data_IF_539699074814
#
_entry.id   IF_539699074814
#
_cell.length_a   1.000
_cell.length_b   1.000
_cell.length_c   1.000
_cell.angle_alpha   90.00
_cell.angle_beta   90.00
_cell.angle_gamma   90.00
#
_symmetry.space_group_name_H-M   'P 1'
#
loop_
_entity.id
_entity.type
_entity.pdbx_description
1 polymer ?
#
# COMPACT_ATOMS: atom_id res chain seq x y z
N UNK A 1 -5.82 10.71 16.19
CA UNK A 1 -6.20 11.31 15.14
C UNK A 1 -5.47 10.20 13.69
N UNK A 2 -4.64 9.95 13.81
CA UNK A 2 -3.75 8.80 12.61
C UNK A 2 -2.44 8.41 13.70
N UNK A 3 -1.99 7.17 13.45
CA UNK A 3 -0.67 6.34 13.94
C UNK A 3 -0.04 7.24 12.66
N UNK A 4 -0.11 7.01 11.31
CA UNK A 4 0.83 7.67 10.73
C UNK A 4 -0.24 7.54 8.95
N UNK A 5 0.12 8.87 8.47
CA UNK A 5 -0.41 9.01 7.41
C UNK A 5 0.07 9.17 6.12
N UNK A 6 1.18 8.80 6.00
CA UNK A 6 2.76 8.81 4.81
C UNK A 6 3.89 9.22 4.99
N UNK A 7 4.64 9.14 4.59
CA UNK A 7 5.73 9.58 3.99
C UNK A 7 5.48 11.37 3.48
N UNK A 8 6.51 12.67 4.23
CA UNK A 8 6.32 13.70 3.85
C UNK A 8 7.02 13.46 2.23
N UNK A 9 6.20 13.87 1.24
CA UNK A 9 6.26 13.79 -0.57
C UNK A 9 6.39 15.25 -0.51
N UNK A 10 6.98 16.05 0.45
CA UNK A 10 6.81 17.65 -0.32
C UNK A 10 8.52 17.70 -0.94
N UNK A 11 9.01 17.17 0.35
CA UNK A 11 10.41 17.26 -0.25
C UNK A 11 10.52 16.61 -1.73
N UNK A 12 10.04 15.23 -2.05
CA UNK A 12 10.33 14.21 -3.13
C UNK A 12 9.78 15.38 -4.61
N UNK A 13 8.45 16.00 -4.40
CA UNK A 13 8.21 16.72 -5.21
C UNK A 13 9.44 18.22 -5.59
N UNK A 14 9.32 18.74 -4.25
CA UNK A 14 10.83 20.14 -4.76
C UNK A 14 11.63 19.77 -5.43
N UNK A 15 12.64 18.55 -5.24
CA UNK A 15 13.84 18.35 -5.28
C UNK A 15 13.54 17.60 -6.92
N UNK A 16 12.47 16.44 -7.36
CA UNK A 16 12.24 15.83 -8.32
C UNK A 16 12.12 17.30 -9.75
N UNK A 17 11.18 18.01 -9.10
CA UNK A 17 10.97 19.17 -10.27
C UNK A 17 12.15 19.72 -10.65
N UNK A 18 13.03 19.71 -9.70
CA UNK A 18 14.66 20.41 -10.35
C UNK A 18 15.59 19.45 -11.43
N UNK A 19 15.04 17.94 -11.56
CA UNK A 19 15.90 16.72 -12.10
C UNK A 19 16.80 16.09 -10.93
N UNK A 20 16.70 16.77 -10.05
CA UNK A 20 17.30 15.86 -8.92
C UNK A 20 16.68 14.43 -8.26
N UNK A 21 16.64 13.76 -8.45
CA UNK A 21 15.62 12.04 -8.39
C UNK A 21 16.37 11.41 -7.06
N UNK A 22 17.78 12.03 -6.98
CA UNK A 22 18.60 11.48 -6.13
C UNK A 22 18.15 11.16 -4.66
N UNK A 23 17.66 12.30 -4.09
CA UNK A 23 17.05 12.24 -2.87
C UNK A 23 16.11 11.09 -2.82
N UNK A 24 15.11 11.34 -3.49
CA UNK A 24 13.76 9.96 -3.40
C UNK A 24 14.42 8.68 -3.94
N UNK A 25 15.22 8.64 -4.33
CA UNK A 25 15.57 6.99 -4.65
C UNK A 25 16.43 6.59 -3.54
N UNK A 26 17.00 7.44 -2.45
CA UNK A 26 17.72 7.17 -1.74
C UNK A 26 16.78 7.00 -0.18
N UNK A 27 15.75 8.02 -0.35
CA UNK A 27 14.56 7.86 0.58
C UNK A 27 14.05 6.55 0.61
N UNK A 28 13.35 6.10 -0.42
CA UNK A 28 12.74 4.36 -0.78
C UNK A 28 13.69 3.14 -0.38
N UNK A 29 15.04 3.67 -0.79
CA UNK A 29 15.95 2.34 -0.48
C UNK A 29 16.16 2.03 0.80
N UNK A 30 16.59 3.66 2.11
CA UNK A 30 16.77 3.65 3.24
C UNK A 30 15.20 2.96 3.85
N UNK A 31 14.15 3.25 3.35
CA UNK A 31 12.69 3.13 3.82
C UNK A 31 12.53 1.59 3.58
N UNK A 32 12.37 1.20 2.63
CA UNK A 32 12.25 -0.68 2.39
C UNK A 32 13.59 -1.34 3.05
N UNK A 33 14.29 -1.00 3.22
CA UNK A 33 15.44 -1.22 4.04
C UNK A 33 15.11 -1.90 5.62
N UNK A 34 14.28 -0.53 6.25
CA UNK A 34 13.72 -0.17 6.85
C UNK A 34 12.47 -1.47 7.23
N UNK A 35 11.88 -1.56 6.05
CA UNK A 35 10.65 -2.21 6.21
C UNK A 35 10.74 -3.91 6.28
N UNK A 36 11.91 -4.10 5.44
CA UNK A 36 13.15 -5.28 5.50
C UNK A 36 13.60 -5.94 7.02
N UNK A 37 13.43 -5.72 7.94
CA UNK A 37 14.08 -5.06 8.86
C UNK A 37 13.23 -5.17 10.25
N UNK A 38 12.15 -4.59 10.12
CA UNK A 38 11.39 -4.72 10.98
C UNK A 38 10.66 -6.25 10.85
N UNK A 39 10.38 -6.70 9.12
CA UNK A 39 9.78 -8.50 9.32
C UNK A 39 10.67 -9.59 9.62
N UNK A 40 12.11 -8.48 9.85
CA UNK A 40 12.92 -10.10 10.11
C UNK A 40 13.75 -9.17 11.51
N UNK A 41 12.56 -8.73 12.25
CA UNK A 41 13.58 -8.25 13.80
C UNK A 41 13.55 -9.75 14.64
N UNK A 42 14.42 -9.32 15.17
CA UNK A 42 14.89 -10.71 15.93
C UNK A 42 13.97 -10.65 17.18
N UNK A 43 13.44 -9.89 17.47
CA UNK A 43 12.37 -9.85 18.88
C UNK A 43 10.93 -9.53 18.31
N UNK A 44 9.83 -9.76 19.21
CA UNK A 44 8.62 -9.33 18.95
C UNK A 44 8.54 -7.83 18.70
N UNK A 45 7.62 -7.31 17.87
CA UNK A 45 7.40 -6.11 17.27
C UNK A 45 6.10 -5.53 17.52
N UNK A 46 5.50 -5.19 18.11
CA UNK A 46 3.99 -4.86 18.77
C UNK A 46 3.97 -3.53 18.20
N UNK A 47 2.68 -3.04 16.92
CA UNK A 47 2.23 -2.22 16.61
C UNK A 47 0.74 -2.19 16.83
N UNK A 48 1.04 -1.02 17.78
CA UNK A 48 -0.53 -0.18 17.81
C UNK A 48 -1.23 0.43 17.06
N UNK A 49 -1.98 0.49 16.24
CA UNK A 49 -1.96 1.25 15.00
C UNK A 49 -4.00 1.87 15.14
N UNK A 50 -3.88 3.14 15.84
CA UNK A 50 -5.46 3.91 15.36
C UNK A 50 -5.36 4.98 14.73
N UNK A 51 -6.69 4.66 14.39
CA UNK A 51 -7.26 6.30 13.44
C UNK A 51 -6.01 6.14 11.90
N UNK A 52 -5.85 6.71 10.86
CA UNK A 52 -5.14 6.02 9.78
C UNK A 52 -3.80 6.09 10.09
N UNK A 53 -3.61 4.93 8.81
CA UNK A 53 -2.93 4.14 8.71
C UNK A 53 -2.52 4.28 7.55
N UNK A 54 -1.59 4.81 6.19
CA UNK A 54 -1.31 4.95 5.44
C UNK A 54 -0.23 4.74 4.37
N UNK A 55 0.48 4.53 3.62
CA UNK A 55 1.65 4.30 3.12
C UNK A 55 2.55 3.85 3.84
N UNK A 56 3.48 4.87 4.20
CA UNK A 56 5.10 4.54 5.29
C UNK A 56 4.54 4.68 6.66
N UNK A 57 3.04 4.51 6.98
CA UNK A 57 2.78 4.08 7.95
C UNK A 57 2.24 2.89 8.24
N UNK A 58 1.77 2.15 6.57
CA UNK A 58 1.57 0.19 6.82
C UNK A 58 3.15 -0.22 7.04
N UNK A 59 4.23 0.66 6.13
CA UNK A 59 5.50 -0.51 6.14
C UNK A 59 5.87 -0.13 7.43
N UNK A 60 5.64 0.38 8.59
CA UNK A 60 6.58 0.63 9.74
C UNK A 60 5.59 -0.26 10.83
N UNK A 61 4.22 -0.59 9.87
CA UNK A 61 3.67 -1.30 11.25
C UNK A 61 3.34 -2.75 10.71
N UNK A 62 2.71 -3.22 9.72
CA UNK A 62 2.57 -4.25 9.45
C UNK A 62 3.06 -5.61 8.67
N UNK A 63 4.37 -5.36 8.96
CA UNK A 63 5.46 -6.26 9.36
C UNK A 63 5.96 -6.29 10.16
N UNK A 64 5.36 -6.00 11.10
CA UNK A 64 5.46 -6.34 12.45
C UNK A 64 5.02 -7.73 13.03
N UNK A 65 5.20 -8.46 14.16
CA UNK A 65 5.21 -9.87 14.72
C UNK A 65 3.50 -9.88 15.47
N UNK A 66 3.29 -8.31 15.58
CA UNK A 66 1.56 -8.45 16.29
C UNK A 66 1.08 -7.01 15.70
N UNK A 67 0.03 -7.28 14.99
CA UNK A 67 -0.44 -6.22 14.30
C UNK A 67 -1.81 -5.84 15.04
N UNK A 68 -1.70 -4.64 15.76
CA UNK A 68 -3.22 -4.50 16.56
C UNK A 68 -3.87 -3.37 15.81
N UNK A 69 -5.42 -3.32 15.89
CA UNK A 69 -5.94 -2.68 15.45
C UNK A 69 -6.86 -2.26 16.18
N UNK A 70 -7.66 -1.12 16.58
CA UNK A 70 -8.83 -0.45 17.46
C UNK A 70 -9.82 0.00 16.39
N UNK A 71 -11.60 0.01 17.07
CA UNK A 71 -12.26 0.72 16.32
C UNK A 71 -12.12 2.13 15.51
N UNK A 72 -11.08 2.98 15.68
CA UNK A 72 -10.58 4.00 15.19
C UNK A 72 -10.02 3.76 14.03
N UNK A 73 -9.06 2.46 13.76
CA UNK A 73 -8.44 2.17 12.63
C UNK A 73 -8.84 2.34 11.45
N UNK A 74 -8.21 3.19 10.00
CA UNK A 74 -8.24 3.26 8.93
C UNK A 74 -7.16 3.21 8.42
N UNK A 75 -6.99 1.77 7.81
CA UNK A 75 -5.79 1.71 6.83
C UNK A 75 -6.20 1.39 5.30
N UNK A 76 -5.42 2.20 4.43
CA UNK A 76 -5.11 2.18 3.49
C UNK A 76 -4.28 2.23 2.47
N UNK A 77 -3.61 1.92 1.20
CA UNK A 77 -3.11 1.85 0.46
C UNK A 77 -2.85 2.80 -1.07
N UNK A 78 -3.14 4.13 -0.55
CA UNK A 78 -3.90 5.07 -1.38
C UNK A 78 -3.00 5.74 -2.61
N UNK A 79 -1.75 4.73 -2.78
CA UNK A 79 -0.70 5.30 -3.73
C UNK A 79 -1.38 5.99 -5.07
N UNK A 80 -1.94 4.88 -5.78
CA UNK A 80 -2.59 5.55 -6.79
C UNK A 80 -3.20 7.03 -7.36
N UNK A 81 -3.58 7.21 -6.32
CA UNK A 81 -4.12 8.37 -6.36
C UNK A 81 -3.22 9.65 -6.24
N UNK A 82 -1.93 9.35 -5.86
CA UNK A 82 -1.10 10.51 -6.01
C UNK A 82 0.28 10.42 -7.50
N UNK A 83 -0.21 9.12 -8.09
CA UNK A 83 0.68 8.78 -9.23
C UNK A 83 2.07 7.65 -8.80
N UNK A 84 1.63 7.24 -7.41
CA UNK A 84 2.73 5.78 -7.17
C UNK A 84 1.88 4.84 -6.78
N UNK A 85 2.64 3.63 -7.14
CA UNK A 85 1.91 2.10 -6.52
C UNK A 85 1.82 1.82 -5.13
N UNK A 86 1.43 1.26 -4.26
CA UNK A 86 1.14 0.84 -3.31
C UNK A 86 2.92 -0.13 -3.09
N UNK A 87 3.59 0.65 -2.16
CA UNK A 87 5.26 0.46 -1.66
C UNK A 87 4.98 -0.12 -0.93
N UNK A 88 6.19 -0.02 0.23
CA UNK A 88 6.95 -0.50 1.31
C UNK A 88 6.49 -1.70 1.83
N UNK A 89 6.23 -2.57 0.42
CA UNK A 89 6.37 -4.19 0.93
C UNK A 89 4.52 -4.25 0.91
N UNK A 90 3.53 -3.14 -0.13
CA UNK A 90 2.31 -3.28 0.59
C UNK A 90 2.15 -4.76 -0.92
N UNK A 91 2.81 -5.03 -2.02
CA UNK A 91 2.28 -5.75 -3.21
C UNK A 91 2.31 -7.03 -2.70
N UNK A 92 3.27 -7.56 -1.63
CA UNK A 92 3.63 -8.83 -0.81
C UNK A 92 1.51 -8.88 -0.17
N UNK A 93 1.67 -8.11 0.82
CA UNK A 93 0.36 -8.11 1.39
C UNK A 93 -1.10 -8.09 1.01
N UNK A 94 -1.18 -7.29 -0.77
CA UNK A 94 -2.15 -7.38 -1.30
C UNK A 94 -2.34 -8.63 -2.17
N UNK A 95 -1.03 -9.07 -2.56
CA UNK A 95 -1.27 -10.36 -3.02
C UNK A 95 -1.72 -11.60 -2.02
N UNK A 96 -1.25 -11.73 -0.91
CA UNK A 96 -1.75 -12.34 0.22
C UNK A 96 -3.01 -12.12 0.49
N UNK A 97 -4.08 -11.38 -0.16
CA UNK A 97 -5.56 -10.98 0.29
C UNK A 97 -6.23 -12.24 -0.07
N UNK A 98 -7.67 -12.27 0.53
CA UNK A 98 -8.69 -13.22 -0.18
C UNK A 98 -9.09 -12.75 -1.53
N UNK A 99 -8.92 -14.04 -2.68
CA UNK A 99 -9.44 -14.14 -4.37
C UNK A 99 -9.00 -12.69 -4.44
N UNK A 100 -9.29 -11.49 -5.21
CA UNK A 100 -9.22 -10.54 -5.82
C UNK A 100 -9.22 -8.96 -4.97
N UNK A 101 -9.54 -9.27 -3.92
CA UNK A 101 -9.46 -8.51 -2.41
C UNK A 101 -8.10 -7.01 -3.11
N UNK A 102 -6.90 -7.69 -2.94
CA UNK A 102 -6.19 -7.36 -3.21
C UNK A 102 -5.53 -6.38 -4.12
N UNK A 103 -5.75 -7.00 -5.20
CA UNK A 103 -5.93 -6.11 -6.30
C UNK A 103 -7.27 -4.89 -6.08
N UNK A 104 -8.32 -5.27 -5.84
CA UNK A 104 -9.47 -4.01 -5.18
C UNK A 104 -8.86 -3.01 -4.32
N UNK A 105 -8.19 -2.97 -3.29
CA UNK A 105 -7.80 -2.76 -2.21
C UNK A 105 -6.87 -1.42 -2.70
N UNK A 106 -5.75 -2.29 -4.30
CA UNK A 106 -4.03 -1.26 -4.47
C UNK A 106 -4.74 -0.14 -4.87
N UNK A 107 -5.59 -1.08 -6.08
CA UNK A 107 -6.25 -0.13 -6.98
C UNK A 107 -7.18 1.18 -6.97
N UNK A 108 -7.61 0.82 -5.90
CA UNK A 108 -8.94 1.56 -5.11
C UNK A 108 -8.70 2.92 -3.96
N UNK A 109 -7.64 2.47 -3.58
CA UNK A 109 -6.97 2.96 -2.33
C UNK A 109 -8.23 3.11 -1.16
N UNK A 110 -9.07 1.97 -1.58
CA UNK A 110 -9.91 1.85 -0.22
C UNK A 110 -9.23 1.74 1.19
N UNK A 111 -10.79 2.44 1.93
CA UNK A 111 -10.08 2.25 3.79
C UNK A 111 -10.71 1.24 4.37
N UNK A 112 -9.76 0.10 5.18
CA UNK A 112 -10.59 -0.79 5.45
C UNK A 112 -10.53 -0.50 7.04
N UNK A 113 -11.68 -0.93 7.93
CA UNK A 113 -12.21 -0.83 9.04
C UNK A 113 -11.25 -2.10 9.95
N UNK A 114 -11.49 -2.38 11.13
CA UNK A 114 -10.53 -3.31 11.58
C UNK A 114 -10.97 -4.32 11.02
N UNK A 115 -12.10 -5.09 10.91
CA UNK A 115 -12.45 -6.13 10.34
C UNK A 115 -11.94 -6.56 8.92
N UNK A 116 -12.41 -5.51 8.36
CA UNK A 116 -11.73 -6.15 6.67
C UNK A 116 -10.16 -6.08 6.74
N UNK A 117 -9.48 -5.26 7.74
CA UNK A 117 -8.08 -5.13 7.80
C UNK A 117 -7.85 -6.57 8.13
N UNK A 118 -8.11 -6.76 9.24
CA UNK A 118 -7.67 -8.39 9.67
C UNK A 118 -8.17 -9.27 8.36
N UNK A 119 -9.50 -9.14 8.05
CA UNK A 119 -9.69 -10.02 6.52
C UNK A 119 -8.08 -10.01 5.72
N UNK A 120 -7.94 -8.81 5.68
CA UNK A 120 -7.28 -8.79 4.23
C UNK A 120 -5.89 -8.83 4.71
N UNK A 121 -5.30 -9.50 5.77
CA UNK A 121 -4.08 -9.97 6.64
C UNK A 121 -3.16 -8.64 6.85
N UNK A 122 -3.67 -7.44 6.60
CA UNK A 122 -3.43 -5.89 7.38
C UNK A 122 -3.03 -6.23 9.06
N UNK A 123 -3.92 -6.65 9.78
CA UNK A 123 -3.65 -6.72 11.13
C UNK A 123 -3.66 -8.29 11.39
N UNK A 124 -3.74 -8.54 12.74
CA UNK A 124 -3.69 -9.74 13.38
C UNK A 124 -5.14 -9.72 14.63
N UNK A 125 -5.07 -8.56 15.68
CA UNK A 125 -5.53 -8.61 17.01
C UNK A 125 -6.92 -7.07 16.87
N UNK A 126 -7.79 -7.32 16.84
CA UNK A 126 -8.81 -6.35 17.55
C UNK A 126 -8.40 -6.14 18.78
N UNK A 127 -7.87 -4.98 19.60
CA UNK A 127 -7.83 -4.77 20.99
C UNK A 127 -9.03 -3.26 20.90
N UNK A 128 -9.69 -2.92 21.64
CA UNK A 128 -10.33 -1.66 22.19
C UNK A 128 -9.45 -0.69 22.68
N UNK A 129 -9.25 0.76 22.10
CA UNK A 129 -8.08 1.19 22.47
C UNK A 129 -8.16 1.67 23.86
N UNK A 130 -9.62 1.38 24.34
CA UNK A 130 -9.54 1.52 25.90
C UNK A 130 -8.73 0.63 26.81
N UNK A 131 -8.36 -0.41 26.09
CA UNK A 131 -7.99 -1.49 26.80
C UNK A 131 -6.07 -1.54 26.58
N UNK A 132 -5.43 -0.62 25.84
CA UNK A 132 -4.31 -0.17 25.65
C UNK A 132 -3.41 0.24 26.35
N UNK A 133 -3.91 1.55 27.38
CA UNK A 133 -2.99 1.42 28.61
C UNK A 133 -2.86 0.00 29.23
N UNK A 134 -3.30 -1.02 29.55
CA UNK A 134 -3.43 -2.01 30.32
C UNK A 134 -2.72 -3.01 29.44
N UNK A 135 -2.42 -2.81 28.36
CA UNK A 135 -2.00 -4.13 27.00
C UNK A 135 -0.30 -3.40 27.34
N UNK A 136 -0.37 -1.95 27.19
CA UNK A 136 1.39 -1.26 27.22
C UNK A 136 1.75 -1.79 29.23
N UNK A 137 0.95 -1.84 29.71
CA UNK A 137 1.33 -2.26 31.32
C UNK A 137 1.75 -3.36 31.17
N UNK A 138 0.94 -4.49 31.02
CA UNK A 138 1.47 -5.51 30.59
C UNK A 138 2.69 -6.31 29.59
N UNK A 139 2.51 -5.85 28.75
CA UNK A 139 3.88 -5.85 27.46
C UNK A 139 5.07 -5.63 28.03
N UNK A 140 5.13 -4.41 28.99
CA UNK A 140 5.94 -3.82 29.83
C UNK A 140 6.67 -4.43 31.09
N UNK A 141 5.80 -5.26 31.83
CA UNK A 141 6.06 -5.52 32.76
C UNK A 141 6.49 -7.46 32.84
N UNK A 142 5.65 -7.95 31.46
CA UNK A 142 6.03 -9.19 31.24
C UNK A 142 7.08 -9.81 29.89
N UNK A 143 7.16 -8.59 29.68
CA UNK A 143 8.36 -8.78 28.23
C UNK A 143 7.46 -9.93 27.17
N UNK A 144 6.17 -10.14 27.08
CA UNK A 144 6.24 -11.59 26.22
C UNK A 144 5.09 -10.61 25.42
N UNK A 145 5.01 -10.88 24.01
CA UNK A 145 4.31 -10.31 23.01
C UNK A 145 2.93 -11.00 23.18
N UNK A 146 2.67 -12.22 23.52
CA UNK A 146 1.49 -13.25 23.00
C UNK A 146 0.73 -12.95 24.17
N UNK A 147 0.44 -11.45 25.03
CA UNK A 147 -0.40 -11.10 26.36
C UNK A 147 -1.25 -10.21 25.21
N UNK A 148 -1.21 -9.81 23.98
CA UNK A 148 -1.64 -9.31 23.39
C UNK A 148 -3.49 -9.98 23.11
N UNK A 149 -3.20 -11.06 22.70
CA UNK A 149 -4.23 -12.28 22.72
C UNK A 149 -5.36 -12.33 24.03
N UNK A 150 -4.46 -12.03 25.24
CA UNK A 150 -5.58 -11.92 26.31
C UNK A 150 -6.28 -10.44 26.31
N UNK A 151 -6.12 -9.33 25.83
CA UNK A 151 -6.16 -8.24 25.34
C UNK A 151 -7.38 -8.08 23.98
N UNK A 152 -7.13 -8.99 23.37
CA UNK A 152 -7.92 -8.93 21.91
C UNK A 152 -9.42 -9.34 22.49
N UNK A 153 -10.46 -8.97 21.22
CA UNK A 153 -11.91 -9.13 21.42
C UNK A 153 -11.86 -9.60 19.82
N UNK A 154 -13.39 -10.22 19.50
CA UNK A 154 -14.13 -10.54 18.26
C UNK A 154 -13.74 -9.73 17.06
N UNK A 155 -13.14 -9.10 16.02
CA UNK A 155 -13.13 -7.85 15.26
C UNK A 155 -14.81 -7.49 14.48
N UNK A 156 -15.11 -6.33 14.52
CA UNK A 156 -16.28 -6.09 13.66
C UNK A 156 -16.41 -6.54 12.63
N UNK A 157 -17.62 -7.19 12.05
CA UNK A 157 -17.76 -7.93 10.60
C UNK A 157 -16.58 -7.27 9.75
N UNK A 158 -16.37 -7.80 9.03
CA UNK A 158 -15.43 -7.34 7.73
C UNK A 158 -16.93 -6.63 6.26
N UNK A 159 -17.04 -5.45 6.29
CA UNK A 159 -17.76 -5.32 5.17
C UNK A 159 -17.34 -5.34 4.07
N UNK A 160 -16.22 -5.58 3.40
CA UNK A 160 -16.02 -6.07 2.25
C UNK A 160 -16.27 -7.75 1.84
N UNK A 161 -16.82 -8.55 2.68
CA UNK A 161 -16.77 -9.75 3.09
C UNK A 161 -17.66 -10.29 2.06
N UNK A 162 -19.16 -8.76 2.33
CA UNK A 162 -19.91 -9.16 0.93
C UNK A 162 -20.09 -9.04 -0.10
N UNK A 163 -19.19 -8.02 -0.68
CA UNK A 163 -18.82 -7.32 -2.15
C UNK A 163 -17.83 -8.33 -2.77
N UNK A 164 -17.10 -9.63 -1.96
CA UNK A 164 -15.98 -10.41 -2.09
C UNK A 164 -16.49 -11.18 -3.62
N UNK A 165 -17.78 -11.16 -4.21
CA UNK A 165 -17.99 -12.21 -5.41
C UNK A 165 -17.90 -10.90 -6.86
N UNK A 166 -18.37 -9.97 -6.22
CA UNK A 166 -18.16 -8.81 -7.05
C UNK A 166 -16.78 -8.13 -7.45
N UNK A 167 -16.53 -7.74 -6.42
CA UNK A 167 -14.55 -8.30 -6.20
C UNK A 167 -13.81 -8.91 -7.31
N UNK A 168 -13.95 -10.05 -7.17
CA UNK A 168 -13.39 -11.55 -7.73
C UNK A 168 -13.60 -11.46 -9.08
N UNK A 169 -15.21 -11.22 -9.43
CA UNK A 169 -15.14 -11.21 -10.79
C UNK A 169 -15.01 -9.82 -11.94
N UNK A 170 -15.10 -8.57 -10.81
CA UNK A 170 -13.98 -7.42 -11.51
C UNK A 170 -12.15 -7.56 -12.04
N UNK A 171 -11.86 -7.62 -10.39
CA UNK A 171 -10.79 -7.61 -10.24
C UNK A 171 -9.33 -9.00 -10.80
N UNK A 172 -10.33 -9.87 -11.03
CA UNK A 172 -9.77 -10.70 -11.95
C UNK A 172 -9.42 -10.81 -13.40
N UNK A 173 -9.87 -9.89 -14.15
CA UNK A 173 -9.44 -8.80 -15.35
C UNK A 173 -8.40 -8.88 -15.41
N UNK A 174 -7.54 -9.35 -16.79
CA UNK A 174 -6.14 -9.85 -17.34
C UNK A 174 -5.17 -8.57 -17.11
N UNK A 175 -5.90 -7.47 -17.36
CA UNK A 175 -5.13 -5.89 -17.19
C UNK A 175 -6.41 -4.80 -16.97
N UNK A 176 -5.83 -3.54 -17.17
CA UNK A 176 -6.83 -2.44 -16.89
C UNK A 176 -7.33 -1.85 -17.74
N UNK A 177 -7.35 -2.20 -18.79
CA UNK A 177 -8.42 -1.84 -20.04
C UNK A 177 -9.27 -2.83 -19.58
N UNK A 178 -9.44 -4.25 -19.50
CA UNK A 178 -10.73 -5.03 -19.03
C UNK A 178 -11.19 -5.12 -18.16
N UNK A 179 -10.76 -4.55 -16.95
CA UNK A 179 -10.83 -4.33 -15.44
C UNK A 179 -11.89 -3.68 -15.71
N UNK A 180 -11.66 -2.04 -16.26
CA UNK A 180 -12.32 -0.75 -16.65
C UNK A 180 -13.66 -1.39 -17.65
N UNK A 181 -13.54 -2.29 -18.57
CA UNK A 181 -14.75 -2.58 -19.48
C UNK A 181 -15.84 -3.40 -18.33
N UNK A 182 -14.95 -4.27 -17.73
CA UNK A 182 -16.16 -4.86 -16.68
C UNK A 182 -16.45 -4.16 -15.21
N UNK A 183 -16.36 -3.11 -14.88
CA UNK A 183 -16.80 -1.90 -14.06
C UNK A 183 -17.96 -1.29 -14.91
N UNK A 184 -17.70 -0.90 -16.12
CA UNK A 184 -18.85 0.35 -17.26
C UNK A 184 -20.03 -0.58 -17.06
N UNK A 185 -20.50 -2.14 -17.15
CA UNK A 185 -21.26 -3.25 -17.12
C UNK A 185 -22.09 -3.32 -16.47
N UNK A 186 -21.23 -2.65 -15.16
CA UNK A 186 -22.49 -3.17 -13.76
C UNK A 186 -22.86 -1.99 -13.04
N UNK A 187 -24.09 -1.89 -12.13
CA UNK A 187 -24.32 -0.89 -11.29
C UNK A 187 -23.04 -0.89 -10.08
N UNK A 188 -22.46 -1.49 -9.17
CA UNK A 188 -21.88 -1.52 -8.68
C UNK A 188 -20.35 -0.79 -9.31
N UNK A 189 -19.91 -1.78 -10.17
CA UNK A 189 -18.43 -1.32 -11.12
C UNK A 189 -18.82 0.33 -11.64
N UNK A 190 -19.95 0.73 -12.04
CA UNK A 190 -20.12 2.08 -12.28
C UNK A 190 -19.80 3.23 -11.17
N UNK A 191 -20.42 2.55 -10.14
CA UNK A 191 -19.77 3.50 -8.71
C UNK A 191 -18.26 3.76 -8.01
N UNK A 192 -17.90 2.41 -8.68
CA UNK A 192 -16.44 2.27 -8.42
C UNK A 192 -15.60 3.36 -9.28
N UNK A 193 -15.99 3.05 -10.53
CA UNK A 193 -15.52 4.10 -11.88
C UNK A 193 -15.07 5.27 -11.65
N UNK A 194 -16.24 6.08 -10.52
CA UNK A 194 -16.35 7.73 -10.27
C UNK A 194 -15.43 7.82 -9.98
N UNK A 195 -14.68 7.17 -8.77
CA UNK A 195 -13.46 7.29 -7.76
C UNK A 195 -12.03 6.80 -8.77
N UNK A 196 -12.14 5.96 -9.40
CA UNK A 196 -11.17 5.20 -10.21
C UNK A 196 -10.26 6.28 -11.49
N UNK A 197 -11.59 7.08 -11.61
CA UNK A 197 -11.25 7.69 -12.97
C UNK A 197 -9.94 9.06 -12.13
N UNK A 198 -10.01 9.30 -11.51
CA UNK A 198 -9.28 10.23 -10.55
C UNK A 198 -8.26 9.87 -10.62
N UNK A 199 -7.44 8.50 -10.74
CA UNK A 199 -5.71 7.97 -10.24
C UNK A 199 -5.15 7.58 -11.16
N UNK A 200 -4.15 7.67 -11.58
CA UNK A 200 -3.29 7.23 -12.22
C UNK A 200 -3.35 6.40 -12.86
N UNK A 201 -3.49 5.97 -14.13
CA UNK A 201 -3.52 4.65 -15.03
C UNK A 201 -2.50 3.76 -15.06
N UNK A 202 -1.07 4.49 -15.11
CA UNK A 202 -0.11 4.05 -14.82
C UNK A 202 0.03 3.27 -13.92
N UNK A 203 0.15 4.20 -12.68
CA UNK A 203 0.12 3.45 -11.34
C UNK A 203 -0.58 2.34 -11.18
N UNK A 204 -1.61 2.40 -11.40
CA UNK A 204 -2.75 1.21 -11.26
C UNK A 204 -2.94 0.14 -12.66
N UNK A 205 -2.18 0.49 -13.63
CA UNK A 205 -1.97 -0.55 -13.98
C UNK A 205 -0.31 -1.43 -13.55
N UNK A 206 0.61 -1.09 -13.28
CA UNK A 206 2.00 -1.06 -12.77
C UNK A 206 1.42 -1.70 -11.08
N UNK A 207 0.94 -1.17 -10.77
CA UNK A 207 0.16 -1.85 -9.46
C UNK A 207 -0.33 -3.14 -9.46
N UNK A 208 -1.40 -3.34 -10.43
CA UNK A 208 -1.86 -4.61 -10.76
C UNK A 208 -0.73 -5.61 -11.21
N UNK A 209 0.07 -5.69 -11.97
CA UNK A 209 1.12 -6.31 -12.01
C UNK A 209 2.10 -6.55 -11.23
N UNK A 210 2.37 -5.48 -10.19
CA UNK A 210 3.06 -5.82 -8.87
C UNK A 210 2.52 -6.55 -8.06
N UNK A 211 1.20 -6.79 -7.85
CA UNK A 211 0.42 -7.91 -6.86
C UNK A 211 0.51 -9.39 -7.55
N UNK A 212 0.37 -9.48 -8.95
CA UNK A 212 0.12 -10.41 -9.40
C UNK A 212 1.89 -11.53 -9.43
N UNK A 213 3.04 -10.27 -9.56
CA UNK A 213 4.09 -10.53 -9.43
C UNK A 213 4.39 -11.02 -7.93
N UNK A 214 4.18 -10.14 -6.98
CA UNK A 214 4.53 -10.91 -5.72
C UNK A 214 3.49 -12.20 -5.63
N UNK A 215 2.31 -12.40 -6.00
CA UNK A 215 1.23 -13.58 -5.76
C UNK A 215 2.50 -15.06 -6.61
N UNK A 216 3.10 -14.54 -7.51
CA UNK A 216 3.75 -15.84 -8.59
C UNK A 216 4.87 -16.10 -7.75
N UNK A 217 5.74 -14.94 -7.25
CA UNK A 217 6.88 -15.00 -6.44
C UNK A 217 6.84 -14.59 -4.94
N UNK A 218 6.44 -15.17 -4.35
CA UNK A 218 5.81 -14.27 -3.05
C UNK A 218 7.42 -14.36 -2.04
N UNK A 219 7.40 -13.42 -1.39
CA UNK A 219 8.69 -12.85 -0.24
C UNK A 219 8.72 -11.30 -0.48
N UNK A 220 8.47 -10.42 0.53
CA UNK A 220 8.38 -9.69 1.32
C UNK A 220 9.61 -8.40 0.48
N UNK A 221 11.18 -9.27 0.68
CA UNK A 221 11.83 -8.54 -0.18
C UNK A 221 12.42 -9.00 -1.75
N UNK A 222 11.63 -9.62 -2.42
CA UNK A 222 11.26 -10.21 -4.18
C UNK A 222 10.22 -9.19 -4.15
N UNK A 223 9.40 -8.82 -2.99
CA UNK A 223 8.21 -7.69 -3.48
C UNK A 223 8.85 -5.79 -3.53
N UNK A 224 9.92 -5.69 -2.69
CA UNK A 224 10.20 -4.39 -2.09
C UNK A 224 11.02 -4.14 -3.29
N UNK A 225 12.39 -5.24 -3.66
CA UNK A 225 12.83 -5.57 -4.97
C UNK A 225 11.93 -4.53 -6.46
N UNK A 226 11.23 -4.93 -6.54
CA UNK A 226 10.16 -4.90 -7.76
C UNK A 226 9.36 -3.40 -7.47
N UNK A 227 8.85 -3.45 -6.16
CA UNK A 227 8.32 -1.80 -5.94
C UNK A 227 9.31 -1.29 -5.99
N UNK A 228 10.97 -1.22 -6.27
CA UNK A 228 11.77 0.03 -6.01
C UNK A 228 11.83 0.41 -7.32
N UNK A 229 12.06 -0.84 -8.38
CA UNK A 229 12.20 -0.44 -9.80
C UNK A 229 10.81 0.34 -10.17
N UNK A 230 9.46 0.35 -9.48
CA UNK A 230 8.81 1.02 -9.75
C UNK A 230 8.61 2.43 -9.06
N UNK A 231 8.80 2.93 -8.23
CA UNK A 231 9.11 4.17 -7.10
C UNK A 231 10.76 4.90 -7.65
N UNK A 232 11.66 4.32 -8.34
CA UNK A 232 12.65 4.84 -9.01
C UNK A 232 12.37 5.49 -10.14
N UNK A 233 11.46 4.85 -10.89
CA UNK A 233 11.07 5.39 -11.73
C UNK A 233 9.91 6.16 -12.17
N UNK A 234 9.05 6.33 -10.98
CA UNK A 234 7.62 7.07 -10.75
C UNK A 234 7.83 8.23 -10.85
N UNK A 235 8.91 9.30 -10.27
CA UNK A 235 9.21 10.29 -9.83
C UNK A 235 9.76 11.25 -11.22
N UNK A 236 10.42 10.52 -12.15
CA UNK A 236 10.73 10.86 -13.50
C UNK A 236 10.08 10.15 -14.77
N UNK A 237 9.66 8.90 -14.86
CA UNK A 237 9.17 8.94 -15.95
C UNK A 237 7.44 8.33 -15.81
N UNK A 238 7.03 8.88 -14.59
CA UNK A 238 5.30 8.14 -14.19
C UNK A 238 4.77 9.77 -14.07
N UNK A 239 3.43 9.31 -13.00
CA UNK A 239 2.68 10.74 -12.98
C UNK A 239 3.15 11.56 -11.23
N UNK A 240 4.27 11.01 -10.72
CA UNK A 240 4.04 10.98 -8.82
C UNK A 240 4.30 12.33 -8.77
N UNK A 241 5.30 13.20 -9.88
CA UNK A 241 5.56 14.43 -9.44
C UNK A 241 3.71 15.46 -10.12
N UNK A 242 3.21 15.27 -10.53
CA UNK A 242 1.79 15.81 -11.53
C UNK A 242 0.40 15.44 -9.88
N UNK A 243 0.41 13.71 -9.54
CA UNK A 243 0.05 13.53 -8.22
C UNK A 243 0.05 14.15 -7.05
N UNK A 244 1.68 14.33 -6.87
CA UNK A 244 1.71 15.01 -5.71
C UNK A 244 1.67 16.76 -5.43
N UNK A 245 1.81 17.56 -6.87
CA UNK A 245 1.19 18.72 -7.66
C UNK A 245 -0.28 18.87 -6.92
N UNK A 246 -1.05 18.08 -7.52
CA UNK A 246 -2.49 18.28 -7.32
C UNK A 246 -3.23 17.60 -6.25
N UNK A 247 -2.79 17.15 -5.16
CA UNK A 247 -3.34 16.67 -4.20
C UNK A 247 -2.95 17.30 -3.06
N UNK A 248 -1.12 17.98 -2.23
CA UNK A 248 -0.56 18.28 -1.86
C UNK A 248 0.02 19.71 -2.01
N UNK A 249 0.33 20.00 -3.24
CA UNK A 249 0.89 21.62 -3.40
C UNK A 249 -0.08 22.63 -3.64
N UNK A 250 -0.30 22.14 -4.83
CA UNK A 250 -1.82 23.29 -5.32
C UNK A 250 -3.29 22.46 -4.86
N UNK A 251 -3.48 21.31 -4.54
CA UNK A 251 -4.64 21.15 -3.71
C UNK A 251 -5.91 20.91 -4.58
N UNK A 252 -5.77 21.16 -6.09
CA UNK A 252 -6.66 21.61 -7.05
C UNK A 252 -7.50 20.31 -7.34
N UNK A 253 -6.88 19.12 -6.51
CA UNK A 253 -7.65 17.51 -6.97
C UNK A 253 -8.01 17.50 -8.58
N UNK A 254 -7.24 17.86 -9.35
CA UNK A 254 -7.31 17.76 -10.81
C UNK A 254 -5.79 17.39 -11.74
N UNK A 255 -5.38 16.39 -11.39
CA UNK A 255 -4.36 16.07 -11.70
C UNK A 255 -4.09 15.93 -13.20
N UNK A 256 -3.09 16.12 -14.53
CA UNK A 256 -3.14 15.91 -15.76
C UNK A 256 -2.15 14.23 -15.87
N UNK A 257 -2.95 13.61 -16.04
CA UNK A 257 -2.32 12.19 -15.96
C UNK A 257 -1.53 11.96 -17.76
N UNK A 258 -0.61 11.50 -17.49
CA UNK A 258 -0.08 10.91 -18.90
C UNK A 258 -0.92 10.11 -19.80
N UNK A 259 -1.81 9.66 -19.63
CA UNK A 259 -2.70 8.18 -20.00
C UNK A 259 -4.05 8.45 -19.39
N UNK A 260 -5.42 8.02 -20.72
CA UNK A 260 -6.16 7.83 -20.58
C UNK A 260 -6.68 6.23 -19.29
N UNK A 261 -7.36 5.86 -18.88
CA UNK A 261 -7.58 4.63 -17.95
C UNK A 261 -7.74 3.68 -19.18
N UNK A 262 -8.08 3.68 -19.98
CA UNK A 262 -8.11 1.90 -20.96
C UNK A 262 -6.57 2.75 -21.77
N UNK A 263 -6.02 3.74 -22.22
CA UNK A 263 -4.95 3.67 -22.72
C UNK A 263 -3.34 3.17 -22.45
N UNK A 264 -3.44 3.01 -21.06
CA UNK A 264 -2.10 2.27 -20.52
C UNK A 264 -1.42 1.20 -21.66
N UNK A 265 -0.37 1.10 -22.28
CA UNK A 265 0.09 -0.30 -23.14
C UNK A 265 0.57 -0.56 -21.98
N UNK A 266 1.29 -2.34 -22.36
CA UNK A 266 1.62 -3.13 -21.67
C UNK A 266 3.29 -2.95 -21.51
N UNK A 267 3.96 -2.23 -22.56
CA UNK A 267 5.42 -2.31 -22.70
C UNK A 267 5.69 -0.78 -21.81
N UNK A 268 5.04 0.34 -21.69
CA UNK A 268 5.18 1.18 -20.59
C UNK A 268 4.96 0.62 -19.36
N UNK A 269 3.96 -0.51 -18.71
CA UNK A 269 4.07 -0.80 -17.54
C UNK A 269 5.70 -2.03 -17.37
N UNK A 270 5.61 -2.36 -18.47
CA UNK A 270 7.10 -3.57 -18.34
C UNK A 270 7.94 -2.93 -17.88
N UNK A 271 8.38 -1.59 -18.39
CA UNK A 271 9.42 0.01 -18.75
C UNK A 271 9.06 -0.20 -17.24
N UNK A 272 8.51 0.67 -16.62
CA UNK A 272 8.63 0.63 -15.01
C UNK A 272 8.80 -0.21 -14.25
N UNK A 273 8.90 -1.32 -14.26
CA UNK A 273 8.81 -2.78 -14.01
C UNK A 273 10.30 -3.24 -13.99
N UNK A 274 11.09 -2.83 -15.29
CA UNK A 274 12.31 -3.57 -15.86
C UNK A 274 13.31 -3.55 -14.63
N UNK A 275 14.27 -4.30 -14.32
CA UNK A 275 15.72 -4.27 -14.09
C UNK A 275 16.03 -2.64 -13.99
N UNK A 276 16.73 -2.26 -12.78
CA UNK A 276 17.23 -1.88 -12.72
C UNK A 276 19.31 -1.46 -12.73
N UNK A 277 19.60 -3.22 -13.09
CA UNK A 277 21.04 -3.38 -13.07
C UNK A 277 21.91 -2.86 -12.25
N UNK A 278 22.62 -1.90 -12.42
CA UNK A 278 23.69 -1.39 -11.01
C UNK A 278 22.90 -0.38 -10.04
N UNK A 279 21.58 -0.33 -10.12
CA UNK A 279 20.97 0.48 -9.57
C UNK A 279 19.86 -0.45 -8.89
N UNK A 280 19.58 -1.46 -8.67
CA UNK A 280 19.02 -2.23 -7.75
C UNK A 280 19.07 -2.25 -6.08
N UNK A 281 18.20 -2.21 -5.85
CA UNK A 281 17.93 -2.40 -4.47
C UNK A 281 18.50 -3.47 -3.94
N UNK A 282 19.84 -3.36 -2.83
CA UNK A 282 20.21 -4.01 -2.05
C UNK A 282 19.78 -3.78 -0.61
N UNK A 283 19.32 -4.73 -0.39
CA UNK A 283 18.55 -4.76 1.16
C UNK A 283 19.16 -5.61 1.80
N UNK A 284 20.37 -5.69 1.71
CA UNK A 284 21.60 -6.40 2.85
C UNK A 284 22.24 -5.18 3.30
N UNK A 285 22.61 -4.11 2.61
CA UNK A 285 22.76 -2.87 2.84
C UNK A 285 22.60 -2.60 4.13
N UNK A 286 23.39 -2.08 5.15
CA UNK A 286 22.56 -1.24 6.45
C UNK A 286 22.83 0.23 5.78
N UNK A 287 21.82 0.79 6.19
CA UNK A 287 21.51 2.77 6.36
C UNK A 287 23.13 3.35 6.70
N UNK A 288 23.62 3.79 5.71
CA UNK A 288 24.73 4.62 5.09
C UNK A 288 24.57 6.05 6.17
#
# INVERSE_FOLDING_TARGET
>A
RAFSAGGDIRQIYRTGRQGDFFFARRFWADEYRLNARIARYPKPYVALTHGLVMGGGVGVSVHGSHRVVCESSRIAMPECAIGLVPDVGGSELLAGAPGHLGEFLGLTGHRMGPGDAIRAGFADHFVPATRWPALVADLLETADADIVDRHAEPPPAAALASDQPAIDDAFSAPDLATLIARLEVSDWGMQLLKGLVRFSPLAMAATLELIRAARREPGLEAALAREYRAVWRAIGDGDLLEGIRAQVIDKDRAPQWRHALDGVRREEVEAMLAPLGADELDITRGPG
#
